data_IF_672073186983
#
_entry.id   IF_672073186983
#
_cell.length_a   1.000
_cell.length_b   1.000
_cell.length_c   1.000
_cell.angle_alpha   90.00
_cell.angle_beta   90.00
_cell.angle_gamma   90.00
#
_symmetry.space_group_name_H-M   'P 1'
#
loop_
_entity.id
_entity.type
_entity.pdbx_description
1 polymer ?
#
# COMPACT_ATOMS: atom_id res chain seq x y z
N UNK A 1 -10.46 14.29 -8.92
CA UNK A 1 -9.64 14.50 -7.78
C UNK A 1 -8.30 15.00 -8.02
N UNK A 2 -8.32 16.14 -7.86
CA UNK A 2 -7.05 17.04 -7.19
C UNK A 2 -5.98 16.64 -6.39
N UNK A 3 -4.78 16.62 -6.38
CA UNK A 3 -4.12 16.42 -5.09
C UNK A 3 -4.18 14.84 -4.51
N UNK A 4 -4.22 13.37 -5.52
CA UNK A 4 -4.20 12.68 -5.67
C UNK A 4 -3.54 11.98 -6.30
N UNK A 5 -2.61 11.01 -5.96
CA UNK A 5 -1.63 10.21 -6.68
C UNK A 5 -1.99 8.91 -7.05
N UNK A 6 -2.00 8.26 -8.30
CA UNK A 6 -1.97 6.53 -8.64
C UNK A 6 -0.81 6.14 -8.71
N UNK A 7 0.04 5.23 -7.76
CA UNK A 7 0.98 4.88 -7.55
C UNK A 7 1.13 3.62 -8.20
N UNK A 8 1.72 2.71 -9.13
CA UNK A 8 2.15 1.42 -9.80
C UNK A 8 3.38 1.07 -9.11
N UNK A 9 2.74 -0.05 -8.71
CA UNK A 9 4.75 -0.70 -7.62
C UNK A 9 4.21 -2.27 -8.04
N UNK A 10 5.63 -2.55 -8.76
CA UNK A 10 5.86 -4.23 -8.66
C UNK A 10 6.40 -4.92 -7.47
N UNK A 11 5.99 -5.32 -6.62
CA UNK A 11 6.56 -6.14 -5.24
C UNK A 11 6.48 -7.26 -5.33
N UNK A 12 7.83 -8.17 -5.01
CA UNK A 12 7.79 -9.48 -4.30
C UNK A 12 8.65 -8.97 -2.79
N UNK A 13 8.07 -8.83 -1.52
CA UNK A 13 8.21 -8.57 -0.51
C UNK A 13 7.66 -8.48 0.67
N UNK A 14 7.82 -8.80 1.99
CA UNK A 14 7.04 -8.24 2.85
C UNK A 14 7.66 -6.78 3.49
N UNK A 15 6.45 -5.62 3.38
CA UNK A 15 6.84 -4.24 3.87
C UNK A 15 6.70 -4.07 4.83
N UNK A 16 7.28 -3.42 5.83
CA UNK A 16 6.95 -2.94 6.91
C UNK A 16 5.23 -2.73 7.77
N UNK A 17 5.09 -2.68 8.86
CA UNK A 17 4.02 -2.55 9.43
C UNK A 17 4.20 -0.87 9.91
N UNK A 18 2.54 -0.09 9.08
CA UNK A 18 2.68 1.06 9.52
C UNK A 18 1.31 1.46 9.43
N UNK A 19 1.21 3.22 10.09
CA UNK A 19 -0.19 3.46 9.43
C UNK A 19 -0.18 4.25 8.88
N UNK A 20 -1.40 5.39 8.22
CA UNK A 20 -1.39 6.91 7.83
C UNK A 20 -2.64 7.44 8.69
N UNK A 21 -1.88 8.76 9.33
CA UNK A 21 -2.87 9.16 10.33
C UNK A 21 -3.83 10.37 9.98
N UNK A 22 -3.73 10.70 8.56
CA UNK A 22 -4.79 11.77 8.17
C UNK A 22 -5.49 10.98 6.42
N UNK A 23 -4.99 9.66 6.26
CA UNK A 23 -5.29 9.54 4.97
C UNK A 23 -5.78 8.21 5.23
N UNK A 24 -6.92 7.76 4.33
CA UNK A 24 -7.18 6.43 4.08
C UNK A 24 -6.14 6.19 2.77
N UNK A 25 -6.07 4.81 2.57
CA UNK A 25 -4.85 3.94 1.45
C UNK A 25 -5.58 3.39 0.86
N UNK A 26 -5.53 3.73 -0.53
CA UNK A 26 -6.56 2.02 -1.57
C UNK A 26 -5.45 1.20 -1.64
N UNK A 27 -5.26 -0.07 -1.92
CA UNK A 27 -4.96 -1.24 -2.91
C UNK A 27 -5.67 -1.69 -4.02
N UNK A 28 -5.16 -1.77 -4.90
CA UNK A 28 -5.91 -2.45 -6.12
C UNK A 28 -4.50 -3.52 -7.23
N UNK A 29 -5.45 -4.43 -6.65
CA UNK A 29 -4.09 -5.68 -7.20
C UNK A 29 -4.40 -5.65 -8.88
N UNK A 30 -3.67 -5.02 -9.44
CA UNK A 30 -3.66 -5.65 -10.53
C UNK A 30 -2.97 -6.54 -11.71
N UNK A 31 -2.28 -7.44 -11.02
CA UNK A 31 -1.66 -8.41 -11.43
C UNK A 31 -1.00 -9.34 -10.53
N UNK A 32 -1.40 -10.52 -10.24
CA UNK A 32 -0.63 -11.55 -9.40
C UNK A 32 -1.46 -11.30 -7.80
N UNK A 33 -1.07 -11.45 -6.65
CA UNK A 33 -2.13 -11.93 -5.18
C UNK A 33 -1.53 -10.92 -4.16
N UNK A 34 -1.96 -10.58 -3.19
CA UNK A 34 -1.39 -9.47 -1.79
C UNK A 34 -2.35 -10.04 -0.87
N UNK A 35 -1.48 -9.90 -0.08
CA UNK A 35 -2.23 -10.13 1.58
C UNK A 35 -1.60 -8.46 2.35
N UNK A 36 -2.82 -8.06 2.99
CA UNK A 36 -2.41 -7.30 4.06
C UNK A 36 -3.38 -7.68 5.37
N UNK A 37 -1.80 -7.50 6.23
CA UNK A 37 -2.33 -8.22 7.17
C UNK A 37 -2.46 -7.12 8.42
N UNK A 38 -3.36 -7.02 8.66
CA UNK A 38 -4.03 -6.20 10.32
C UNK A 38 -3.77 -7.16 11.72
N UNK A 39 -3.89 -6.26 12.27
CA UNK A 39 -4.07 -6.75 13.78
C UNK A 39 -4.49 -8.07 14.56
N UNK A 40 -6.10 -8.01 14.08
CA UNK A 40 -7.20 -8.53 14.14
C UNK A 40 -7.19 -9.99 13.03
N UNK A 41 -6.83 -9.95 11.66
CA UNK A 41 -7.34 -10.37 10.86
C UNK A 41 -5.86 -10.35 9.15
N UNK A 42 -5.60 -11.10 8.38
CA UNK A 42 -5.21 -10.64 6.94
C UNK A 42 -6.24 -10.86 6.09
N UNK A 43 -6.06 -9.58 4.94
CA UNK A 43 -7.21 -9.32 4.03
C UNK A 43 -6.31 -10.30 2.78
N UNK A 44 -6.96 -10.77 2.01
CA UNK A 44 -6.64 -11.56 0.84
C UNK A 44 -6.94 -11.06 -0.29
N UNK A 45 -6.30 -10.63 -1.16
CA UNK A 45 -6.55 -9.56 -2.63
C UNK A 45 -6.19 -10.73 -3.73
N UNK A 46 -6.66 -10.79 -4.69
CA UNK A 46 -6.47 -11.56 -5.55
C UNK A 46 -6.63 -10.38 -7.59
N UNK A 47 -5.90 -10.94 -8.14
CA UNK A 47 -6.27 -10.24 -9.60
C UNK A 47 -7.74 -9.25 -9.44
N UNK A 48 -7.39 -7.73 -9.57
CA UNK A 48 -8.84 -7.15 -9.74
C UNK A 48 -9.58 -6.80 -8.65
N UNK A 49 -9.56 -7.16 -7.53
CA UNK A 49 -9.32 -6.89 -6.06
C UNK A 49 -9.18 -5.53 -5.52
N UNK A 50 -9.56 -5.16 -4.59
CA UNK A 50 -9.39 -3.95 -4.14
C UNK A 50 -9.59 -3.69 -2.68
N UNK A 51 -9.16 -3.43 -1.68
CA UNK A 51 -9.63 -2.81 -0.32
C UNK A 51 -8.85 -1.38 -0.10
N UNK A 52 -9.54 -0.93 0.54
CA UNK A 52 -9.26 0.33 1.43
C UNK A 52 -8.79 0.03 2.80
N UNK A 53 -7.53 0.66 3.46
CA UNK A 53 -7.42 0.59 4.70
C UNK A 53 -7.74 2.35 4.85
N UNK A 54 -8.61 1.85 6.26
CA UNK A 54 -9.48 3.20 6.56
C UNK A 54 -7.86 4.22 7.39
N UNK A 55 -7.81 5.41 7.41
CA UNK A 55 -6.88 5.79 8.33
C UNK A 55 -6.64 5.58 10.17
N UNK A 56 -5.42 6.09 10.49
CA UNK A 56 -5.11 5.30 11.56
C UNK A 56 -4.73 3.93 11.85
N UNK A 57 -5.20 2.93 10.50
CA UNK A 57 -5.27 1.08 10.69
C UNK A 57 -3.96 0.84 10.27
N UNK A 58 -3.09 0.19 11.46
CA UNK A 58 -1.88 -0.47 11.57
C UNK A 58 -1.96 -1.48 10.46
N UNK A 59 -1.47 -1.31 9.60
CA UNK A 59 -1.52 -2.86 8.72
C UNK A 59 -0.18 -3.04 7.93
N UNK A 60 0.40 -4.22 7.62
CA UNK A 60 1.46 -4.47 6.76
C UNK A 60 1.11 -5.00 5.45
N UNK A 61 1.95 -4.94 4.05
CA UNK A 61 1.35 -5.33 2.66
C UNK A 61 2.25 -6.22 2.71
N UNK A 62 1.82 -7.33 2.11
CA UNK A 62 2.90 -8.70 1.85
C UNK A 62 2.41 -9.20 0.46
N UNK A 63 3.74 -9.26 -0.37
CA UNK A 63 3.19 -9.79 -1.46
C UNK A 63 4.68 -11.02 -1.64
N UNK A 64 4.25 -12.29 -1.49
CA UNK A 64 4.86 -13.22 -1.58
C UNK A 64 5.52 -13.69 -2.73
N UNK A 65 5.07 -13.72 -3.64
CA UNK A 65 5.29 -13.74 -5.16
C UNK A 65 5.02 -12.10 -5.86
N UNK A 66 5.53 -12.07 -6.85
CA UNK A 66 5.67 -10.82 -7.64
C UNK A 66 4.03 -10.55 -8.20
N UNK A 67 3.62 -9.43 -7.74
CA UNK A 67 2.50 -8.43 -8.01
C UNK A 67 2.54 -7.18 -8.06
N UNK A 68 1.48 -6.82 -9.36
CA UNK A 68 1.47 -5.38 -9.77
C UNK A 68 0.62 -4.75 -8.91
N UNK A 69 0.60 -4.08 -8.26
CA UNK A 69 -0.43 -3.35 -7.10
C UNK A 69 -0.35 -1.79 -7.56
N UNK A 70 -1.61 -0.81 -7.73
CA UNK A 70 -1.62 -0.05 -8.00
C UNK A 70 -2.21 0.79 -6.27
N UNK A 71 -1.47 1.50 -5.42
CA UNK A 71 -1.94 2.77 -4.63
C UNK A 71 -2.58 3.89 -5.23
N UNK A 72 -3.66 4.41 -4.51
CA UNK A 72 -4.52 5.22 -4.56
C UNK A 72 -4.46 6.22 -3.16
N UNK A 73 -3.61 7.65 -3.10
CA UNK A 73 -3.36 8.11 -1.93
C UNK A 73 -3.31 9.53 -2.44
N UNK A 74 -3.59 10.34 -0.94
CA UNK A 74 -3.39 11.84 -0.94
C UNK A 74 -1.96 12.04 -1.47
N UNK A 75 -1.55 13.17 -2.52
CA UNK A 75 -0.08 13.33 -3.18
C UNK A 75 0.60 13.98 -1.98
N UNK A 76 1.68 13.48 -2.19
CA UNK A 76 2.94 13.43 -1.22
C UNK A 76 2.44 12.60 0.04
N UNK A 77 2.04 11.58 0.10
CA UNK A 77 1.60 10.31 0.89
C UNK A 77 3.14 9.94 1.06
N UNK A 78 3.70 9.63 2.42
CA UNK A 78 4.63 8.56 2.88
C UNK A 78 4.50 7.45 2.91
N UNK A 79 5.04 6.44 1.89
CA UNK A 79 4.45 4.77 2.13
C UNK A 79 4.92 4.54 3.18
N UNK A 80 5.59 4.74 4.01
CA UNK A 80 6.03 3.85 5.53
C UNK A 80 4.92 4.49 6.36
N UNK A 81 4.11 5.56 5.94
CA UNK A 81 3.39 5.95 7.32
C UNK A 81 3.98 6.71 8.32
N UNK A 82 3.78 6.52 9.67
CA UNK A 82 4.42 6.73 11.00
C UNK A 82 5.60 6.19 11.04
N UNK A 83 6.21 5.85 10.17
CA UNK A 83 7.66 5.30 10.12
C UNK A 83 8.54 6.02 9.05
N UNK A 84 9.48 6.65 9.39
CA UNK A 84 10.53 6.78 8.55
C UNK A 84 11.87 5.97 8.09
N UNK A 85 12.69 5.78 7.75
CA UNK A 85 14.37 5.10 7.50
C UNK A 85 14.30 5.07 6.16
N UNK A 86 15.09 3.59 5.84
CA UNK A 86 15.95 3.97 4.59
C UNK A 86 14.95 2.95 3.64
N UNK A 87 13.34 3.28 4.07
CA UNK A 87 12.12 2.70 2.97
C UNK A 87 11.29 4.02 2.54
N UNK A 88 11.52 5.00 3.27
CA UNK A 88 10.32 6.00 3.53
C UNK A 88 10.85 6.59 1.76
N UNK A 89 9.87 6.83 1.23
CA UNK A 89 9.71 7.46 0.14
C UNK A 89 8.10 8.07 -0.39
N UNK A 90 8.68 9.30 -0.72
CA UNK A 90 7.46 10.11 -1.12
C UNK A 90 7.24 10.26 -2.57
N UNK A 91 8.23 10.28 -2.96
CA UNK A 91 8.88 10.07 -3.99
C UNK A 91 8.44 8.93 -5.31
N UNK A 92 8.24 9.05 -7.12
CA UNK A 92 7.42 8.21 -7.61
C UNK A 92 8.54 7.82 -8.19
N UNK A 93 9.17 6.35 -8.31
CA UNK A 93 9.90 6.02 -9.11
C UNK A 93 9.38 5.57 -10.29
N UNK A 94 9.43 5.99 -11.43
CA UNK A 94 8.44 5.79 -12.87
C UNK A 94 8.87 3.96 -13.12
N UNK A 95 8.53 3.34 -12.70
CA UNK A 95 8.29 1.96 -13.70
C UNK A 95 7.91 1.89 -14.87
#
# INVERSE_FOLDING_TARGET
MNQYEFKLVKAKREFIWHRHEETDEVFLVIEGQMKIALRDRTLHLQEGEMTVIPRSVEHKPVCEEVATVMLIEPSGTMNTGDKGGDLANTDLEWI
#
